data_IF_922450886099
#
_entry.id   IF_922450886099
#
_cell.length_a   1.000
_cell.length_b   1.000
_cell.length_c   1.000
_cell.angle_alpha   90.00
_cell.angle_beta   90.00
_cell.angle_gamma   90.00
#
_symmetry.space_group_name_H-M   'P 1'
#
loop_
_entity.id
_entity.type
_entity.pdbx_description
1 polymer ?
#
# COMPACT_ATOMS: atom_id res chain seq x y z
N UNK A 1 10.67 -43.26 -2.83
CA UNK A 1 11.72 -41.83 -2.52
C UNK A 1 11.93 -40.66 -3.26
N UNK A 2 12.56 -41.27 -4.68
CA UNK A 2 13.01 -39.81 -5.36
C UNK A 2 12.07 -39.19 -5.74
N UNK A 3 10.96 -39.68 -6.02
CA UNK A 3 9.94 -39.02 -6.75
C UNK A 3 9.27 -38.04 -5.53
N UNK A 4 9.00 -38.36 -4.50
CA UNK A 4 8.67 -37.74 -3.12
C UNK A 4 9.93 -36.20 -2.65
N UNK A 5 10.89 -36.46 -2.82
CA UNK A 5 11.77 -35.60 -2.89
C UNK A 5 12.10 -34.41 -3.76
N UNK A 6 11.92 -35.11 -4.73
CA UNK A 6 11.93 -33.49 -6.10
C UNK A 6 10.70 -33.02 -5.55
N UNK A 7 9.48 -33.88 -5.34
CA UNK A 7 8.52 -32.65 -5.00
C UNK A 7 8.56 -31.61 -4.04
N UNK A 8 9.26 -32.21 -2.92
CA UNK A 8 9.90 -31.11 -1.31
C UNK A 8 11.03 -30.08 -2.19
N UNK A 9 11.28 -30.43 -2.97
CA UNK A 9 12.76 -29.62 -3.70
C UNK A 9 11.45 -28.16 -4.59
N UNK A 10 10.96 -28.69 -5.23
CA UNK A 10 9.93 -27.61 -6.19
C UNK A 10 8.87 -27.04 -5.17
N UNK A 11 8.49 -27.30 -3.61
CA UNK A 11 7.87 -26.33 -2.68
C UNK A 11 8.54 -25.80 -2.02
N UNK A 12 9.98 -26.22 -1.75
CA UNK A 12 10.96 -25.16 -0.96
C UNK A 12 11.33 -24.28 -1.86
N UNK A 13 11.56 -24.40 -3.53
CA UNK A 13 11.75 -23.24 -4.12
C UNK A 13 10.54 -22.77 -4.54
N UNK A 14 9.30 -23.03 -4.40
CA UNK A 14 8.64 -21.68 -4.79
C UNK A 14 7.93 -20.91 -3.54
N UNK A 15 8.18 -21.44 -1.98
CA UNK A 15 8.25 -21.00 -1.38
C UNK A 15 9.44 -20.21 -0.91
N UNK A 16 10.38 -19.92 -1.25
CA UNK A 16 11.62 -19.08 -1.20
C UNK A 16 11.39 -17.75 -2.55
N UNK A 17 10.51 -18.47 -3.54
CA UNK A 17 10.28 -17.30 -4.67
C UNK A 17 9.35 -16.67 -4.08
N UNK A 18 8.31 -17.02 -3.62
CA UNK A 18 7.28 -16.26 -2.91
C UNK A 18 7.74 -15.61 -1.82
N UNK A 19 8.40 -15.38 -0.99
CA UNK A 19 8.88 -15.02 -0.30
C UNK A 19 10.14 -13.42 -0.45
N UNK A 20 10.74 -14.21 -1.68
CA UNK A 20 11.41 -13.10 -2.32
C UNK A 20 11.12 -12.31 -3.29
N UNK A 21 9.65 -12.22 -3.71
CA UNK A 21 8.95 -11.48 -4.26
C UNK A 21 8.18 -10.63 -3.55
N UNK A 22 7.62 -10.96 -2.11
CA UNK A 22 7.21 -10.01 -0.95
C UNK A 22 8.39 -9.13 -0.72
N UNK A 23 9.48 -9.74 -0.53
CA UNK A 23 10.83 -8.71 0.02
C UNK A 23 10.95 -7.57 -0.76
N UNK A 24 11.17 -8.29 -2.09
CA UNK A 24 10.82 -6.75 -3.74
C UNK A 24 10.31 -6.21 -3.70
N UNK A 25 8.87 -6.72 -3.38
CA UNK A 25 7.77 -5.46 -3.12
C UNK A 25 8.16 -4.54 -2.10
N UNK A 26 8.20 -4.94 -0.95
CA UNK A 26 9.03 -3.94 0.07
C UNK A 26 10.01 -3.27 0.00
N UNK A 27 11.27 -3.31 -0.59
CA UNK A 27 12.13 -3.15 -0.71
C UNK A 27 12.08 -1.85 -1.82
N UNK A 28 10.69 -2.30 -2.78
CA UNK A 28 10.44 -1.42 -3.99
C UNK A 28 10.03 -0.58 -3.38
N UNK A 29 8.90 -0.51 -2.28
CA UNK A 29 8.27 0.67 -1.98
C UNK A 29 8.84 1.35 -0.48
N UNK A 30 9.65 0.88 -0.27
CA UNK A 30 10.55 1.53 1.05
C UNK A 30 11.49 2.77 -0.18
N UNK A 31 12.16 1.73 -1.46
CA UNK A 31 12.71 2.67 -2.19
C UNK A 31 11.88 4.31 -2.36
N UNK A 32 11.17 3.90 -2.98
CA UNK A 32 10.04 5.08 -3.75
C UNK A 32 9.66 6.08 -2.52
N UNK A 33 9.63 5.70 -1.20
CA UNK A 33 9.11 6.69 -0.49
C UNK A 33 10.54 6.89 0.56
N UNK A 34 11.43 6.59 0.14
CA UNK A 34 12.89 7.04 0.83
C UNK A 34 13.55 8.57 0.12
N UNK A 35 13.28 7.44 -1.23
CA UNK A 35 13.85 8.87 -2.35
C UNK A 35 13.36 9.75 -2.09
N UNK A 36 12.88 10.68 -1.43
CA UNK A 36 12.03 11.93 -1.20
C UNK A 36 13.32 13.10 -2.21
N UNK A 37 13.03 13.10 -3.48
CA UNK A 37 13.16 14.43 -4.21
C UNK A 37 11.91 14.39 -5.42
N UNK A 38 11.51 15.83 -5.44
CA UNK A 38 10.50 16.31 -6.28
C UNK A 38 10.45 15.70 -7.44
N UNK A 39 9.65 14.76 -8.17
CA UNK A 39 9.85 14.64 -9.54
C UNK A 39 8.42 15.33 -10.06
N UNK A 40 8.64 16.16 -10.76
CA UNK A 40 7.60 17.06 -11.48
C UNK A 40 6.91 15.85 -12.73
N UNK A 41 7.78 14.92 -13.00
CA UNK A 41 7.40 13.45 -13.76
C UNK A 41 6.32 12.61 -13.43
N UNK A 42 6.56 12.53 -11.94
CA UNK A 42 5.77 11.32 -11.16
C UNK A 42 4.31 11.80 -10.44
N UNK A 43 4.51 12.93 -10.19
CA UNK A 43 3.32 13.54 -9.45
C UNK A 43 3.09 13.20 -8.27
N UNK A 44 3.75 12.60 -7.59
CA UNK A 44 4.15 11.86 -6.99
C UNK A 44 4.02 12.84 -5.13
N UNK A 45 3.11 13.14 -4.69
CA UNK A 45 3.70 13.65 -3.03
C UNK A 45 3.66 12.62 -1.58
N UNK A 46 4.48 12.67 -1.02
CA UNK A 46 4.99 11.90 0.19
C UNK A 46 4.73 12.61 0.93
N UNK A 47 3.45 13.01 1.39
CA UNK A 47 3.20 13.86 3.17
C UNK A 47 2.76 12.85 4.06
N UNK A 48 3.64 13.43 4.95
CA UNK A 48 3.44 13.08 6.21
C UNK A 48 2.52 13.40 6.96
N UNK A 49 1.46 12.46 7.16
CA UNK A 49 0.49 13.36 7.86
C UNK A 49 0.11 12.52 9.30
N UNK A 50 -0.01 13.72 10.42
CA UNK A 50 -0.40 13.39 12.21
C UNK A 50 -1.60 13.42 11.97
N UNK A 51 -2.33 11.92 11.61
CA UNK A 51 -3.55 12.04 12.04
C UNK A 51 -3.61 10.69 13.09
N UNK A 52 -4.82 10.80 13.57
CA UNK A 52 -5.72 9.83 15.16
C UNK A 52 -5.58 8.50 13.67
N UNK A 53 -5.01 7.39 14.81
CA UNK A 53 -5.13 6.10 14.70
C UNK A 53 -6.25 5.83 13.70
N UNK A 54 -7.26 5.99 14.12
CA UNK A 54 -8.97 5.97 13.77
C UNK A 54 -8.93 6.10 12.09
N UNK A 55 -8.04 7.47 11.67
CA UNK A 55 -8.32 8.00 10.72
C UNK A 55 -7.22 7.03 9.36
N UNK A 56 -6.10 7.14 10.24
CA UNK A 56 -5.07 6.15 9.54
C UNK A 56 -5.39 4.95 9.32
N UNK A 57 -6.18 4.10 9.71
CA UNK A 57 -7.30 2.88 9.62
C UNK A 57 -8.11 3.32 8.28
N UNK A 58 -8.92 3.89 8.61
CA UNK A 58 -9.68 4.65 7.44
C UNK A 58 -9.35 4.75 6.20
N UNK A 59 -8.23 5.68 6.18
CA UNK A 59 -6.78 5.69 4.88
C UNK A 59 -6.71 4.70 4.34
N UNK A 60 -6.24 4.10 5.42
CA UNK A 60 -5.51 2.32 4.71
C UNK A 60 -6.63 1.45 3.49
N UNK A 61 -7.96 1.49 4.73
CA UNK A 61 -8.94 0.54 3.95
C UNK A 61 -9.31 1.75 2.63
N UNK A 62 -9.32 2.45 2.04
CA UNK A 62 -9.68 3.49 1.00
C UNK A 62 -8.49 2.97 0.39
N UNK A 63 -7.45 3.48 0.68
CA UNK A 63 -6.24 3.23 -0.56
C UNK A 63 -6.20 1.97 -0.97
N UNK A 64 -6.58 0.90 -0.38
CA UNK A 64 -6.55 -0.54 -0.12
C UNK A 64 -7.39 -1.00 -1.76
N UNK A 65 -8.60 -0.38 -1.45
CA UNK A 65 -9.85 0.12 -2.18
C UNK A 65 -9.56 0.40 -3.46
N UNK A 66 -9.06 1.43 -3.22
CA UNK A 66 -8.59 2.13 -4.57
C UNK A 66 -7.36 1.41 -5.13
N UNK A 67 -6.44 0.88 -4.39
CA UNK A 67 -5.09 0.32 -5.24
C UNK A 67 -4.21 0.88 -5.23
N UNK A 68 -4.56 2.39 -4.64
CA UNK A 68 -2.86 3.06 -4.38
C UNK A 68 -2.36 2.30 -3.56
N UNK A 69 -0.78 3.06 -3.80
CA UNK A 69 0.40 2.39 -2.76
C UNK A 69 0.22 3.18 -1.61
N UNK A 70 1.35 2.43 -0.39
CA UNK A 70 1.05 3.58 0.87
C UNK A 70 2.22 2.87 1.44
N UNK A 71 2.76 3.17 2.28
CA UNK A 71 3.40 2.65 3.40
C UNK A 71 3.36 3.27 4.99
N UNK A 72 3.73 2.47 6.30
CA UNK A 72 3.41 2.72 7.56
C UNK A 72 4.81 2.81 7.44
N UNK A 73 5.01 4.05 8.73
CA UNK A 73 6.56 3.85 9.21
C UNK A 73 6.40 5.19 10.41
N UNK A 74 7.09 4.40 11.68
CA UNK A 74 7.12 5.04 12.51
C UNK A 74 5.54 5.73 13.17
N UNK A 75 4.94 4.91 12.78
CA UNK A 75 3.29 5.63 13.09
C UNK A 75 2.93 6.49 12.22
N UNK A 76 3.65 6.88 11.65
CA UNK A 76 3.28 7.78 9.93
C UNK A 76 3.02 7.39 8.96
N UNK A 77 1.46 7.78 8.02
CA UNK A 77 1.32 7.34 7.04
C UNK A 77 2.03 7.81 5.84
N UNK A 78 2.79 7.14 5.08
CA UNK A 78 3.06 7.85 3.55
C UNK A 78 2.54 7.07 2.77
N UNK A 79 1.84 8.00 1.45
CA UNK A 79 0.67 7.87 0.33
C UNK A 79 1.87 8.30 -0.87
N UNK A 80 1.58 7.64 -2.08
CA UNK A 80 1.84 8.80 -3.09
C UNK A 80 0.35 9.03 -3.69
N UNK A 81 0.42 10.19 -4.33
CA UNK A 81 -0.74 10.87 -5.04
C UNK A 81 -0.24 11.55 -5.61
N UNK A 82 -1.19 11.83 -6.83
CA UNK A 82 -0.87 12.44 -7.91
C UNK A 82 -1.09 14.18 -8.18
N UNK A 83 -2.24 14.46 -7.53
CA UNK A 83 -2.99 15.58 -7.29
C UNK A 83 -3.50 16.00 -6.48
N UNK A 84 -3.38 17.37 -5.85
CA UNK A 84 -4.11 17.67 -4.09
C UNK A 84 -5.33 17.53 -4.28
N UNK A 85 -5.91 17.63 -5.71
CA UNK A 85 -7.51 17.12 -5.62
C UNK A 85 -7.89 15.54 -5.31
N UNK A 86 -7.04 14.60 -5.20
CA UNK A 86 -7.01 13.49 -4.85
C UNK A 86 -7.20 13.39 -3.51
N UNK A 87 -6.24 14.38 -2.94
CA UNK A 87 -6.28 14.25 -1.14
C UNK A 87 -7.47 14.55 -0.57
N UNK A 88 -7.84 15.56 -1.86
CA UNK A 88 -9.38 16.24 -0.93
C UNK A 88 -10.67 14.88 -1.01
N UNK A 89 -10.20 14.44 -2.13
CA UNK A 89 -11.35 13.66 -2.67
C UNK A 89 -10.92 12.10 -1.81
N UNK A 90 -9.56 11.49 -1.28
CA UNK A 90 -9.74 10.50 -0.24
C UNK A 90 -10.06 10.43 1.31
N UNK A 91 -9.59 12.04 1.58
CA UNK A 91 -10.13 12.84 2.75
C UNK A 91 -11.90 12.32 2.76
N UNK A 92 -12.64 12.90 1.76
CA UNK A 92 -13.78 12.94 1.79
C UNK A 92 -14.14 10.84 1.86
N UNK A 93 -13.48 10.39 1.30
CA UNK A 93 -13.94 9.34 1.24
C UNK A 93 -13.81 8.43 2.89
N UNK A 94 -12.56 8.65 3.48
CA UNK A 94 -11.98 8.77 4.65
C UNK A 94 -13.32 9.04 5.82
N UNK A 95 -13.36 10.29 5.85
CA UNK A 95 -14.67 10.52 6.51
C UNK A 95 -16.16 10.06 6.36
N UNK A 96 -16.60 9.56 5.22
CA UNK A 96 -17.55 8.56 5.00
C UNK A 96 -17.18 6.93 4.89
N UNK A 97 -15.53 6.57 5.50
CA UNK A 97 -15.27 5.57 5.64
C UNK A 97 -15.96 4.77 7.03
N UNK A 98 -16.51 5.47 8.31
CA UNK A 98 -17.12 4.68 9.16
C UNK A 98 -18.04 3.70 9.19
N UNK A 99 -18.88 3.54 7.37
CA UNK A 99 -19.91 2.85 7.61
C UNK A 99 -19.52 1.75 6.11
N UNK A 100 -19.47 0.76 6.28
CA UNK A 100 -19.31 -0.60 5.49
C UNK A 100 -19.78 -0.19 4.13
N UNK A 101 -21.12 0.40 3.99
CA UNK A 101 -21.94 0.19 2.72
C UNK A 101 -20.96 1.29 1.56
N UNK A 102 -20.23 2.06 1.94
CA UNK A 102 -19.96 2.97 0.64
C UNK A 102 -18.68 2.07 0.08
N UNK A 103 -18.43 1.14 0.52
CA UNK A 103 -17.49 -0.28 -0.34
C UNK A 103 -18.11 -0.63 -1.26
N UNK A 104 -19.58 -0.86 -1.35
CA UNK A 104 -20.79 -1.29 -2.12
C UNK A 104 -21.55 -0.11 -3.17
N UNK A 105 -20.84 1.20 -3.00
CA UNK A 105 -21.71 2.00 -3.74
C UNK A 105 -20.87 1.71 -5.38
N UNK A 106 -21.44 0.16 -6.04
CA UNK A 106 -20.92 -0.14 -7.48
C UNK A 106 -22.55 0.22 -8.18
N UNK A 107 -22.39 1.80 -8.21
CA UNK A 107 -23.54 2.52 -9.37
C UNK A 107 -23.04 3.05 -9.78
#
# INVERSE_FOLDING_TARGET
MKKNFKIIIVMIQFLVFTMFKSFANELHLYIRFTKVVYSEKEQAFIREFDYSDEYKKNMINVLKYLGYAYLEKNGNLYITIQLDSDIQYLWNLCNTAEDPSWVDRSK
#
